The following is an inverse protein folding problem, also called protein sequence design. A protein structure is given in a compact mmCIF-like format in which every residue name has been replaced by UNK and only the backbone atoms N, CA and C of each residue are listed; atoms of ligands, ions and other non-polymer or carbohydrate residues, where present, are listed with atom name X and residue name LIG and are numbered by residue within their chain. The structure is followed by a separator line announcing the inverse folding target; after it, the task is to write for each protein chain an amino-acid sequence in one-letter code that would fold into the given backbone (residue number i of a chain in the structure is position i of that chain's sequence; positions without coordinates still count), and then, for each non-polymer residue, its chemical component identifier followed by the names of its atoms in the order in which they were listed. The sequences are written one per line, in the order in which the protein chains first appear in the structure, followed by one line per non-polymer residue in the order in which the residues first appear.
data_IF_374438457525
#
_entry.id   IF_374438457525
#
_cell.length_a   1.000
_cell.length_b   1.000
_cell.length_c   1.000
_cell.angle_alpha   90.00
_cell.angle_beta   90.00
_cell.angle_gamma   90.00
#
_symmetry.space_group_name_H-M   'P 1'
#
loop_
_entity.id
_entity.type
_entity.pdbx_description
1 polymer ?
#
# COMPACT_ATOMS: atom_id res chain seq x y z
N UNK A 1 17.17 4.28 -24.88
CA UNK A 1 17.32 4.40 -23.37
C UNK A 1 16.27 5.79 -23.16
N UNK A 2 15.51 6.18 -22.52
CA UNK A 2 15.00 7.30 -22.35
C UNK A 2 15.85 8.00 -21.54
N UNK A 3 16.52 9.52 -21.35
CA UNK A 3 17.25 9.86 -19.86
C UNK A 3 16.64 9.71 -18.51
N UNK A 4 15.48 9.94 -18.15
CA UNK A 4 14.51 9.58 -16.97
C UNK A 4 14.74 8.21 -16.98
N UNK A 5 14.37 7.30 -17.68
CA UNK A 5 15.04 6.20 -16.95
C UNK A 5 16.63 5.58 -17.12
N UNK A 6 17.72 6.23 -17.35
CA UNK A 6 18.84 5.95 -16.40
C UNK A 6 19.06 6.57 -15.24
N UNK A 7 18.55 7.65 -15.17
CA UNK A 7 18.24 8.40 -13.94
C UNK A 7 17.62 7.68 -12.96
N UNK A 8 16.63 6.74 -13.25
CA UNK A 8 15.77 6.48 -12.51
C UNK A 8 16.66 4.75 -11.76
N UNK A 9 16.98 4.15 -12.69
CA UNK A 9 17.98 3.04 -12.55
C UNK A 9 18.99 3.28 -12.08
N UNK A 10 20.02 4.41 -12.16
CA UNK A 10 20.83 4.92 -11.57
C UNK A 10 20.46 4.82 -9.50
N UNK A 11 19.28 5.75 -9.16
CA UNK A 11 18.92 5.64 -8.02
C UNK A 11 18.70 4.37 -7.25
N UNK A 12 17.80 3.28 -8.25
CA UNK A 12 17.78 2.33 -7.70
C UNK A 12 19.35 0.92 -7.63
N UNK A 13 20.29 1.69 -8.33
CA UNK A 13 21.28 1.10 -8.21
C UNK A 13 21.91 1.34 -7.23
N UNK A 14 21.91 2.82 -7.12
CA UNK A 14 22.67 3.47 -5.40
C UNK A 14 22.24 2.49 -4.39
N UNK A 15 20.49 2.82 -4.19
CA UNK A 15 19.71 1.67 -2.92
C UNK A 15 20.08 0.44 -2.76
N UNK A 16 20.43 -0.40 -3.77
CA UNK A 16 20.58 -1.75 -4.18
C UNK A 16 22.47 -1.98 -3.42
N UNK A 17 23.42 -1.17 -4.15
CA UNK A 17 24.52 -1.63 -3.69
C UNK A 17 25.30 -1.19 -2.66
N UNK A 18 24.90 0.40 -2.35
CA UNK A 18 24.98 0.88 -1.27
C UNK A 18 24.17 0.44 0.26
N UNK A 19 23.52 -0.44 0.27
CA UNK A 19 22.76 -0.37 1.54
C UNK A 19 23.62 -1.47 2.12
N UNK A 20 23.16 -1.62 3.45
CA UNK A 20 24.21 -2.51 4.45
C UNK A 20 22.90 -3.85 4.11
N UNK A 21 23.80 -5.24 4.60
CA UNK A 21 23.15 -6.39 4.79
C UNK A 21 22.45 -6.40 5.38
N UNK A 22 22.05 -5.66 6.72
CA UNK A 22 20.25 -5.99 7.72
C UNK A 22 19.89 -5.20 6.33
N UNK A 23 20.09 -4.46 6.22
CA UNK A 23 19.12 -3.42 5.32
C UNK A 23 18.46 -4.34 4.31
N UNK A 24 19.22 -4.73 3.44
CA UNK A 24 18.58 -5.80 2.54
C UNK A 24 17.75 -6.98 3.15
N UNK A 25 18.04 -7.30 3.98
CA UNK A 25 17.63 -8.23 4.73
C UNK A 25 16.03 -8.10 5.43
N UNK A 26 15.83 -6.78 5.97
CA UNK A 26 14.37 -6.24 6.56
C UNK A 26 14.32 -5.85 5.42
N UNK A 27 15.04 -5.43 4.27
CA UNK A 27 14.00 -5.60 3.05
C UNK A 27 13.50 -6.42 2.31
N UNK A 28 13.70 -7.23 2.53
CA UNK A 28 12.94 -9.27 1.93
C UNK A 28 12.06 -9.31 3.09
N UNK A 29 12.33 -8.94 3.48
CA UNK A 29 10.94 -9.32 4.97
C UNK A 29 10.06 -8.86 5.02
N UNK A 30 10.05 -7.32 4.72
CA UNK A 30 8.79 -6.05 4.24
C UNK A 30 8.24 -6.84 3.18
N UNK A 31 9.26 -7.46 1.97
CA UNK A 31 8.63 -8.29 0.98
C UNK A 31 8.03 -9.40 1.31
N UNK A 32 8.05 -9.97 2.13
CA UNK A 32 6.74 -10.84 2.48
C UNK A 32 5.48 -10.35 3.40
N UNK A 33 5.71 -9.40 3.84
CA UNK A 33 5.04 -8.89 5.10
C UNK A 33 3.88 -7.89 3.94
N UNK A 34 3.89 -7.44 3.02
CA UNK A 34 3.52 -6.65 2.15
C UNK A 34 3.10 -6.81 0.77
N UNK A 35 3.57 -8.88 0.97
CA UNK A 35 2.74 -8.86 -0.64
C UNK A 35 1.11 -8.98 -0.46
N UNK A 36 0.83 -9.12 -1.42
CA UNK A 36 -0.59 -9.35 -1.83
C UNK A 36 -0.72 -9.81 -1.24
N UNK A 37 -0.75 -11.45 -1.20
CA UNK A 37 -1.10 -12.55 -0.07
C UNK A 37 -1.61 -12.34 1.56
N UNK A 38 0.18 -11.99 2.09
CA UNK A 38 -0.01 -11.38 3.37
C UNK A 38 -0.95 -10.40 3.96
N UNK A 39 -1.02 -9.19 2.43
CA UNK A 39 -1.89 -7.98 2.88
C UNK A 39 -3.39 -8.15 2.63
N UNK A 40 -3.72 -9.24 2.16
CA UNK A 40 -5.32 -9.83 2.49
C UNK A 40 -5.75 -10.63 3.60
N UNK A 41 -4.30 -11.10 4.10
CA UNK A 41 -4.93 -11.95 5.55
C UNK A 41 -4.68 -10.90 6.32
N UNK A 42 -4.06 -9.89 6.09
CA UNK A 42 -4.07 -9.34 7.37
C UNK A 42 -5.13 -8.03 7.47
N UNK A 43 -5.70 -7.64 6.19
CA UNK A 43 -7.00 -6.88 6.23
C UNK A 43 -8.34 -7.92 6.77
N UNK A 44 -8.12 -9.21 6.63
CA UNK A 44 -9.36 -10.13 7.46
C UNK A 44 -8.72 -9.75 8.49
N UNK A 45 -7.77 -10.31 9.42
CA UNK A 45 -7.66 -9.23 10.54
C UNK A 45 -8.11 -8.33 10.72
N UNK A 46 -7.83 -7.61 10.50
CA UNK A 46 -8.29 -5.86 10.73
C UNK A 46 -9.77 -6.15 10.67
N UNK A 47 -9.92 -6.94 9.80
CA UNK A 47 -12.01 -6.62 9.41
C UNK A 47 -12.26 -7.39 11.11
N UNK A 48 -11.89 -8.65 11.30
CA UNK A 48 -12.42 -9.29 12.24
C UNK A 48 -12.25 -8.24 13.76
N UNK A 49 -10.82 -7.83 13.91
CA UNK A 49 -10.77 -6.87 14.99
C UNK A 49 -11.76 -6.24 14.79
N UNK A 50 -11.69 -5.00 13.94
CA UNK A 50 -13.35 -4.07 13.56
C UNK A 50 -14.52 -4.21 13.77
N UNK A 51 -14.73 -5.61 13.87
CA UNK A 51 -15.97 -6.02 14.13
C UNK A 51 -16.33 -6.59 15.31
N UNK A 52 -15.46 -6.96 16.05
CA UNK A 52 -15.50 -6.96 17.48
C UNK A 52 -15.37 -5.93 18.30
N UNK A 53 -14.45 -4.77 17.78
CA UNK A 53 -14.59 -3.20 18.50
C UNK A 53 -16.07 -2.42 18.07
N UNK A 54 -16.52 -2.90 17.34
CA UNK A 54 -17.99 -2.05 16.54
C UNK A 54 -19.63 -3.04 16.69
N UNK A 55 -19.15 -4.55 17.09
CA UNK A 55 -20.31 -5.08 16.64
C UNK A 55 -21.01 -4.83 15.44
N UNK A 56 -21.02 -4.60 14.36
CA UNK A 56 -21.40 -3.43 13.07
C UNK A 56 -20.99 -4.44 12.08
N UNK A 57 -21.53 -5.20 11.55
CA UNK A 57 -20.49 -5.84 10.08
C UNK A 57 -21.01 -4.89 9.06
N UNK A 58 -21.80 -4.42 8.93
CA UNK A 58 -21.92 -3.05 7.94
C UNK A 58 -20.28 -1.90 7.90
N UNK A 59 -20.23 -1.83 8.71
CA UNK A 59 -18.90 -0.99 9.10
C UNK A 59 -17.72 -1.52 8.93
N UNK A 60 -17.49 -2.44 9.26
CA UNK A 60 -16.48 -3.60 8.93
C UNK A 60 -16.08 -3.66 7.65
N UNK A 61 -17.29 -4.84 6.59
CA UNK A 61 -17.60 -4.54 5.03
C UNK A 61 -16.61 -3.57 4.63
N UNK A 62 -17.50 -2.37 4.89
CA UNK A 62 -17.35 -1.47 4.07
C UNK A 62 -16.02 -1.07 4.05
N UNK A 63 -15.03 -0.53 5.75
CA UNK A 63 -13.87 -0.53 5.33
C UNK A 63 -12.95 -1.55 4.80
N UNK A 64 -13.36 -2.79 5.08
CA UNK A 64 -12.51 -3.40 4.16
C UNK A 64 -12.85 -3.34 2.69
N UNK A 65 -14.08 -3.29 2.08
CA UNK A 65 -14.09 -2.72 0.81
C UNK A 65 -13.65 -1.71 0.31
N UNK A 66 -13.40 -1.02 1.24
CA UNK A 66 -12.80 0.41 0.79
C UNK A 66 -11.39 0.29 0.55
N UNK A 67 -10.58 -0.34 1.60
CA UNK A 67 -9.33 -0.89 1.52
C UNK A 67 -8.93 -1.89 0.29
N UNK A 68 -9.64 -2.93 0.21
CA UNK A 68 -9.40 -3.54 -1.37
C UNK A 68 -9.64 -3.18 -2.69
N UNK A 69 -10.49 -2.11 -2.60
CA UNK A 69 -11.31 -1.64 -3.83
C UNK A 69 -10.23 -1.00 -4.43
N UNK A 70 -9.65 -0.40 -4.26
CA UNK A 70 -8.04 0.48 -5.07
C UNK A 70 -7.07 -0.33 -5.61
N UNK A 71 -6.78 -1.77 -4.49
CA UNK A 71 -5.96 -2.73 -5.21
C UNK A 71 -6.40 -3.34 -6.53
N UNK A 72 -7.87 -3.59 -6.92
CA UNK A 72 -8.29 -3.70 -8.32
C UNK A 72 -7.74 -2.55 -9.41
N UNK A 73 -7.81 -1.72 -8.77
CA UNK A 73 -6.88 -0.32 -10.06
C UNK A 73 -5.54 -0.42 -10.12
N UNK A 74 -5.19 -0.91 -8.89
CA UNK A 74 -3.87 -0.80 -9.13
C UNK A 74 -2.94 -2.12 -10.05
N UNK A 75 -3.92 -3.50 -9.55
CA UNK A 75 -3.97 -4.38 -10.75
C UNK A 75 -3.61 -4.47 -12.42
N UNK A 76 -5.23 -3.38 -12.77
CA UNK A 76 -5.43 -3.01 -13.96
C UNK A 76 -5.02 -2.31 -14.51
N UNK A 77 -4.01 -1.06 -13.95
CA UNK A 77 -2.98 -0.33 -14.04
C UNK A 77 -1.25 -0.95 -14.19
N UNK A 78 -1.71 -2.16 -13.93
CA UNK A 78 -0.46 -2.93 -13.69
C UNK A 78 0.12 -3.70 -15.28
N UNK A 79 -1.10 -3.92 -15.67
CA UNK A 79 -1.31 -4.61 -16.97
C UNK A 79 -1.41 -3.93 -18.08
N UNK A 80 -1.83 -2.87 -18.13
CA UNK A 80 -2.48 -1.53 -19.29
C UNK A 80 -0.50 -0.60 -19.58
N UNK A 81 -0.13 -0.57 -18.96
CA UNK A 81 1.05 0.12 -18.66
C UNK A 81 2.25 -0.89 -18.89
N UNK A 82 2.73 -2.05 -18.37
CA UNK A 82 3.03 -2.99 -18.84
C UNK A 82 4.72 -3.04 -18.48
N UNK A 83 5.28 -2.05 -17.69
CA UNK A 83 6.51 -1.44 -17.65
C UNK A 83 7.39 -2.40 -17.18
N UNK A 84 8.72 -2.50 -17.55
CA UNK A 84 9.63 -4.00 -17.12
C UNK A 84 10.54 -3.34 -15.75
N UNK A 85 10.43 -4.47 -15.46
CA UNK A 85 11.60 -4.06 -13.88
C UNK A 85 12.83 -3.38 -13.80
N UNK A 86 13.09 -3.06 -13.30
CA UNK A 86 14.89 -2.52 -12.96
C UNK A 86 15.98 -3.71 -13.70
N UNK A 87 16.63 -3.31 -14.24
CA UNK A 87 17.93 -3.92 -14.37
C UNK A 87 19.05 -3.24 -14.25
N UNK A 88 19.93 -4.00 -13.12
CA UNK A 88 20.83 -3.23 -12.41
C UNK A 88 22.48 -4.02 -12.18
N UNK A 89 22.07 -4.47 -14.05
CA UNK A 89 23.66 -5.17 -14.22
C UNK A 89 23.49 -6.41 -13.23
N UNK A 90 23.02 -7.22 -12.10
CA UNK A 90 22.70 -8.18 -11.44
C UNK A 90 21.37 -8.82 -11.73
N UNK A 91 21.47 -9.69 -12.26
CA UNK A 91 20.14 -11.04 -11.62
C UNK A 91 20.07 -10.89 -9.92
N UNK A 92 18.66 -10.35 -10.03
CA UNK A 92 17.70 -10.29 -8.63
C UNK A 92 16.89 -11.22 -8.77
N UNK A 93 16.50 -11.80 -8.11
CA UNK A 93 14.99 -12.97 -8.54
C UNK A 93 13.96 -11.85 -8.44
N UNK A 94 13.49 -11.78 -9.25
CA UNK A 94 12.21 -10.72 -9.38
C UNK A 94 11.07 -11.62 -9.69
N UNK A 95 9.64 -11.25 -9.17
CA UNK A 95 8.18 -11.29 -9.60
C UNK A 95 8.15 -11.80 -11.48
N UNK A 96 7.45 -11.85 -11.75
CA UNK A 96 7.50 -11.98 -13.42
C UNK A 96 6.52 -10.97 -13.95
N UNK A 97 5.60 -10.26 -13.09
CA UNK A 97 4.27 -8.83 -12.82
C UNK A 97 5.77 -8.00 -13.63
N UNK A 98 4.62 -6.68 -14.22
CA UNK A 98 5.17 -5.33 -14.29
C UNK A 98 5.85 -4.58 -13.14
N UNK A 99 6.40 -3.99 -13.42
CA UNK A 99 7.07 -3.06 -12.53
C UNK A 99 6.43 -1.82 -11.81
N UNK A 100 5.53 -1.15 -12.50
CA UNK A 100 4.81 -0.07 -12.43
C UNK A 100 3.16 -0.52 -12.24
N UNK A 101 2.36 0.08 -11.26
CA UNK A 101 2.55 0.63 -10.13
C UNK A 101 2.76 -0.60 -9.14
N UNK A 102 3.77 0.06 -7.78
CA UNK A 102 4.13 -0.96 -7.07
C UNK A 102 3.06 -1.26 -6.24
N UNK A 103 2.82 -3.01 -6.02
CA UNK A 103 1.59 -3.49 -5.22
C UNK A 103 2.06 -3.78 -3.99
N UNK A 104 3.48 -3.99 -3.36
CA UNK A 104 3.61 -3.59 -1.87
C UNK A 104 3.59 -2.51 -1.23
N UNK A 105 3.94 -1.43 -1.90
CA UNK A 105 3.52 0.32 -1.62
C UNK A 105 1.91 0.53 -1.13
N UNK A 106 1.19 -0.50 -2.64
CA UNK A 106 -0.53 -0.31 -2.43
C UNK A 106 -0.56 -1.07 -1.47
N UNK A 107 0.01 -2.20 -1.01
CA UNK A 107 -0.48 -3.30 -0.01
C UNK A 107 -0.42 -2.36 1.33
N UNK A 108 0.71 -1.83 2.18
CA UNK A 108 1.08 -0.93 2.84
C UNK A 108 0.31 0.32 3.06
N UNK A 109 -0.62 1.11 2.13
CA UNK A 109 -1.12 1.88 2.43
C UNK A 109 -3.02 1.07 2.88
N UNK A 110 -3.15 0.21 1.99
CA UNK A 110 -4.09 -0.59 2.26
C UNK A 110 -4.39 -0.95 3.41
N UNK A 111 -3.40 -1.57 4.58
CA UNK A 111 -3.54 -1.86 5.63
C UNK A 111 -3.50 -0.26 6.37
N UNK A 112 -2.73 0.25 6.57
CA UNK A 112 -2.82 1.87 7.00
C UNK A 112 -3.73 2.22 6.77
N UNK A 113 -4.64 2.12 5.99
CA UNK A 113 -6.21 3.11 5.67
C UNK A 113 -7.28 2.34 5.98
N UNK A 114 -7.19 1.05 6.36
CA UNK A 114 -7.92 0.31 7.02
C UNK A 114 -7.51 0.48 8.81
N UNK A 115 -6.55 0.49 9.27
CA UNK A 115 -6.32 0.91 10.39
C UNK A 115 -6.67 2.31 10.87
N UNK A 116 -6.56 3.13 9.94
CA UNK A 116 -6.81 4.36 10.04
C UNK A 116 -8.48 4.98 10.08
N UNK A 117 -9.13 4.20 9.25
CA UNK A 117 -10.31 3.83 9.57
C UNK A 117 -11.20 3.33 10.82
N UNK A 118 -10.55 2.05 11.77
CA UNK A 118 -10.64 1.76 12.66
C UNK A 118 -10.65 2.12 14.09
N UNK A 119 -9.29 2.94 13.64
CA UNK A 119 -8.88 4.01 14.69
C UNK A 119 -10.06 5.55 14.81
N UNK A 120 -9.97 5.91 13.52
CA UNK A 120 -11.56 6.87 13.30
C UNK A 120 -12.77 6.92 14.25
N UNK A 121 -13.12 5.27 13.92
CA UNK A 121 -14.35 4.63 14.66
C UNK A 121 -14.26 4.33 15.90
N UNK A 122 -13.22 3.65 16.88
CA UNK A 122 -13.15 3.63 17.88
C UNK A 122 -12.25 4.20 18.73
N UNK A 123 -11.34 5.08 18.48
CA UNK A 123 -10.51 6.11 19.32
C UNK A 123 -9.72 7.08 18.33
N UNK A 124 -10.75 8.49 18.24
CA UNK A 124 -9.96 9.40 17.97
C UNK A 124 -9.20 10.17 17.80
N UNK A 125 -8.51 10.19 19.19
CA UNK A 125 -7.43 10.79 19.89
C UNK A 125 -6.22 10.02 19.49
N UNK A 126 -6.35 8.79 19.12
CA UNK A 126 -5.30 8.53 18.30
C UNK A 126 -4.88 8.47 16.88
N UNK A 127 -5.94 9.34 16.26
CA UNK A 127 -5.81 8.92 15.16
C UNK A 127 -4.85 9.68 14.41
N UNK A 128 -3.95 10.85 14.85
CA UNK A 128 -3.21 11.72 14.46
C UNK A 128 -1.85 11.10 14.78
N UNK A 129 -1.48 9.96 16.12
CA UNK A 129 -0.34 9.24 15.92
C UNK A 129 -0.34 8.32 14.85
N UNK A 130 -1.67 7.74 14.88
CA UNK A 130 -1.93 6.47 13.73
C UNK A 130 -1.90 7.11 12.20
N UNK A 131 -1.77 8.16 11.79
CA UNK A 131 -1.60 9.10 10.53
C UNK A 131 0.36 9.40 10.14
N UNK A 132 0.78 9.50 11.32
CA UNK A 132 2.33 9.51 11.16
C UNK A 132 2.85 8.38 10.88
N UNK A 133 2.38 7.51 11.98
CA UNK A 133 2.95 6.22 11.93
C UNK A 133 1.99 5.32 10.81
N UNK A 134 1.65 5.60 9.96
CA UNK A 134 1.20 4.89 8.68
C UNK A 134 1.75 5.67 7.34
N UNK A 135 2.14 6.83 7.52
CA UNK A 135 3.02 7.67 6.71
C UNK A 135 4.72 7.08 7.01
N UNK A 136 5.02 7.31 8.24
CA UNK A 136 6.35 6.55 8.04
C UNK A 136 6.72 4.95 7.52
N UNK A 137 5.54 3.75 7.53
CA UNK A 137 5.46 2.63 7.18
C UNK A 137 5.30 2.78 5.61
N UNK A 138 4.91 3.38 5.10
CA UNK A 138 4.69 3.48 3.74
C UNK A 138 5.67 4.08 3.01
N UNK A 139 6.75 4.93 3.54
CA UNK A 139 8.03 5.27 3.42
C UNK A 139 8.76 4.48 3.61
N UNK A 140 8.63 3.39 4.33
CA UNK A 140 10.04 2.41 4.82
C UNK A 140 9.54 1.33 4.24
N UNK A 141 8.20 0.83 3.68
CA UNK A 141 8.17 0.00 2.53
C UNK A 141 8.57 0.01 1.14
N UNK A 142 8.00 1.80 0.66
CA UNK A 142 8.59 2.41 -0.62
C UNK A 142 10.51 1.80 -1.11
N UNK A 143 11.00 2.80 0.16
CA UNK A 143 12.20 2.80 0.19
C UNK A 143 12.79 0.98 -0.18
N UNK A 144 12.18 0.47 1.13
CA UNK A 144 12.53 -0.77 0.75
C UNK A 144 12.12 -1.59 -0.48
N UNK A 145 11.58 -1.57 -1.50
CA UNK A 145 11.21 -1.75 -2.90
C UNK A 145 12.71 -1.27 -3.80
N UNK A 146 13.21 -0.33 -3.31
CA UNK A 146 14.54 0.34 -4.28
C UNK A 146 16.00 -0.53 -3.72
N UNK A 147 15.85 -0.66 -2.85
CA UNK A 147 16.98 -1.27 -2.17
C UNK A 147 16.80 -2.99 -2.34
N UNK A 148 15.28 -4.13 -2.64
CA UNK A 148 15.97 -4.77 -3.13
C UNK A 148 15.59 -4.90 -4.87
N UNK A 149 15.79 -3.88 -5.28
CA UNK A 149 16.06 -3.45 -6.99
C UNK A 149 14.64 -4.08 -7.37
N UNK A 150 13.36 -3.78 -6.79
CA UNK A 150 12.00 -4.40 -7.84
C UNK A 150 11.15 -3.28 -8.08
N UNK A 151 11.53 -2.11 -8.02
CA UNK A 151 10.80 -1.18 -8.52
C UNK A 151 11.67 -0.10 -8.52
N UNK A 152 11.32 0.94 -9.41
CA UNK A 152 11.26 2.62 -9.84
C UNK A 152 10.79 3.46 -8.74
N UNK A 153 12.06 4.59 -8.49
CA UNK A 153 11.16 5.64 -7.57
C UNK A 153 9.79 5.96 -8.12
N UNK A 154 9.24 6.09 -9.12
CA UNK A 154 8.53 6.66 -10.08
C UNK A 154 7.34 5.79 -9.49
N UNK A 155 7.45 4.12 -9.56
CA UNK A 155 6.25 3.27 -9.35
C UNK A 155 5.66 3.16 -7.63
N UNK A 156 6.48 3.67 -7.34
CA UNK A 156 6.33 3.62 -5.37
C UNK A 156 5.74 4.53 -5.41
N UNK A 157 6.17 6.25 -5.64
CA UNK A 157 5.88 7.27 -5.51
C UNK A 157 4.28 6.83 -5.79
N UNK A 158 4.37 6.71 -7.50
CA UNK A 158 2.49 6.69 -8.06
C UNK A 158 1.81 5.81 -6.97
N UNK A 159 2.28 4.69 -6.37
CA UNK A 159 1.29 4.18 -5.56
C UNK A 159 0.94 4.35 -4.09
N UNK A 160 2.00 5.37 -3.43
CA UNK A 160 1.88 6.12 -2.48
C UNK A 160 0.83 6.98 -2.49
N UNK A 161 0.57 7.70 -4.01
CA UNK A 161 -0.29 8.63 -3.86
C UNK A 161 -1.58 8.85 -4.36
N UNK A 162 -1.81 7.52 -5.40
CA UNK A 162 -2.89 7.27 -5.98
C UNK A 162 -3.66 6.38 -4.99
N UNK A 163 -2.91 5.52 -4.10
CA UNK A 163 -3.19 4.62 -3.69
C UNK A 163 -5.10 5.64 -2.33
N UNK A 164 -3.84 6.48 -1.65
CA UNK A 164 -4.89 6.94 -0.71
C UNK A 164 -6.20 8.08 -1.30
N UNK A 165 -5.91 8.40 -2.48
CA UNK A 165 -6.80 9.49 -3.22
C UNK A 165 -8.11 8.15 -3.77
N UNK A 166 -7.68 6.60 -3.94
CA UNK A 166 -8.39 6.21 -4.46
C UNK A 166 -9.22 5.60 -3.22
N UNK A 167 -8.73 5.56 -1.83
CA UNK A 167 -9.05 5.39 -0.31
C UNK A 167 -9.91 6.27 -0.19
N UNK A 168 -9.77 7.87 -0.58
CA UNK A 168 -11.25 8.83 -0.11
C UNK A 168 -12.16 9.27 -1.26
N UNK A 169 -11.37 8.52 -2.21
CA UNK A 169 -12.66 8.76 -3.19
C UNK A 169 -14.07 7.80 -3.00
N UNK A 170 -13.43 5.74 -3.03
CA UNK A 170 -14.29 5.32 -2.19
C UNK A 170 -14.78 6.12 -0.76
N UNK A 171 -14.23 6.47 0.00
CA UNK A 171 -15.08 6.76 1.46
C UNK A 171 -16.01 7.87 1.05
N UNK A 172 -15.77 8.88 0.23
CA UNK A 172 -16.92 9.72 0.02
C UNK A 172 -18.28 8.85 -0.79
N UNK A 173 -17.94 8.26 -1.65
CA UNK A 173 -18.77 7.38 -2.54
C UNK A 173 -19.69 6.77 -1.74
N UNK A 174 -19.02 5.74 -0.77
CA UNK A 174 -19.99 5.19 0.19
C UNK A 174 -21.01 5.84 1.02
N UNK A 175 -20.09 7.20 1.45
CA UNK A 175 -21.06 8.10 2.37
C UNK A 175 -22.19 8.65 2.03
N UNK A 176 -22.00 9.26 0.42
CA UNK A 176 -23.11 9.53 0.02
C UNK A 176 -24.00 8.39 -0.35
N UNK A 177 -23.83 7.12 -0.78
CA UNK A 177 -24.60 6.23 -1.33
C UNK A 177 -25.48 5.72 0.21
N UNK A 178 -26.38 5.20 -0.10
CA UNK A 178 -27.59 5.14 0.78
C UNK A 178 -27.43 3.75 2.03
N UNK A 179 -25.88 2.96 1.39
CA UNK A 179 -25.69 1.95 2.05
C UNK A 179 -24.91 2.24 3.48
N UNK A 180 -24.47 2.94 3.97
CA UNK A 180 -23.84 3.63 5.06
C UNK A 180 -25.22 4.76 5.59
N UNK A 181 -26.30 4.21 5.88
CA UNK A 181 -27.07 4.92 6.94
C UNK A 181 -26.41 6.01 7.69
N UNK A 182 -26.96 7.62 7.21
CA UNK A 182 -26.33 8.15 7.89
C UNK A 182 -26.44 8.32 9.77
N UNK A 183 -27.17 7.47 10.20
CA UNK A 183 -27.04 7.63 11.63
C UNK A 183 -25.74 6.90 12.01
N UNK A 184 -24.97 6.59 11.16
CA UNK A 184 -23.89 5.63 12.00
C UNK A 184 -22.23 6.05 12.19
N UNK A 185 -22.10 7.63 11.08
CA UNK A 185 -21.39 8.75 11.34
C UNK A 185 -21.68 9.55 12.63
N UNK A 186 -22.94 9.55 12.63
CA UNK A 186 -23.08 10.66 14.18
C UNK A 186 -22.85 10.69 15.13
N UNK A 187 -22.52 9.08 15.96
CA UNK A 187 -22.39 8.40 17.04
C UNK A 187 -21.06 8.38 17.86
#
# INVERSE_FOLDING_TARGET
MSEERSLETGIVAFFHNYSPSFIMSISKILAIIFSTKCCIVILFILCIISYFLKRNWRITITQLVISLLPMVYIFAIKFIVHRPRPFIGVKVKLPPDPSFPSGHTAAAVAICAMSLMILYVSNKSLLKIGLIISIVVVVIVALSRLVVAAHFPTDVITSAIMYPILVMYNLDFFKNSSFINRKILKR
#
